data_IF_136591110405
#
_entry.id   IF_136591110405
#
_cell.length_a   1.000
_cell.length_b   1.000
_cell.length_c   1.000
_cell.angle_alpha   90.00
_cell.angle_beta   90.00
_cell.angle_gamma   90.00
#
_symmetry.space_group_name_H-M   'P 1'
#
loop_
_entity.id
_entity.type
_entity.pdbx_description
1 polymer ?
#
# COMPACT_ATOMS: atom_id res chain seq x y z
N UNK A 1 -60.18 -15.53 -34.27
CA UNK A 1 -58.89 -16.11 -34.12
C UNK A 1 -57.80 -14.07 -34.24
N UNK A 2 -57.30 -13.92 -34.02
CA UNK A 2 -56.12 -12.44 -33.55
C UNK A 2 -55.92 -12.55 -31.90
N UNK A 3 -54.73 -13.21 -32.31
CA UNK A 3 -53.51 -12.93 -30.55
C UNK A 3 -52.89 -11.14 -30.95
N UNK A 4 -53.22 -10.47 -29.93
CA UNK A 4 -52.53 -9.43 -29.82
C UNK A 4 -50.94 -9.95 -28.98
N UNK A 5 -50.04 -9.68 -29.75
CA UNK A 5 -48.84 -9.71 -29.25
C UNK A 5 -48.24 -8.37 -28.73
N UNK A 6 -48.37 -8.28 -27.40
CA UNK A 6 -48.05 -7.49 -26.43
C UNK A 6 -46.24 -7.10 -26.55
N UNK A 7 -45.86 -6.22 -27.30
CA UNK A 7 -44.43 -6.24 -26.98
C UNK A 7 -43.30 -5.93 -26.22
N UNK A 8 -42.87 -6.70 -25.52
CA UNK A 8 -42.49 -6.28 -24.64
C UNK A 8 -40.61 -5.93 -24.76
N UNK A 9 -40.79 -4.90 -24.26
CA UNK A 9 -39.39 -4.10 -25.00
C UNK A 9 -38.30 -4.68 -24.24
N UNK A 10 -37.31 -5.37 -24.74
CA UNK A 10 -35.91 -5.80 -24.31
C UNK A 10 -35.46 -4.70 -24.46
N UNK A 11 -35.02 -3.73 -23.31
CA UNK A 11 -33.79 -3.08 -23.20
C UNK A 11 -32.37 -3.68 -24.09
N UNK A 12 -31.88 -3.52 -25.28
CA UNK A 12 -30.57 -4.04 -25.77
C UNK A 12 -29.55 -3.79 -24.87
N UNK A 13 -28.82 -4.91 -24.87
CA UNK A 13 -27.61 -4.99 -24.31
C UNK A 13 -26.35 -3.98 -24.29
N UNK A 14 -26.29 -3.31 -26.01
CA UNK A 14 -25.32 -2.40 -26.48
C UNK A 14 -25.39 -1.17 -25.89
N UNK A 15 -26.60 -0.64 -25.55
CA UNK A 15 -26.99 0.49 -24.72
C UNK A 15 -26.84 1.00 -23.60
N UNK A 16 -26.81 -0.11 -22.74
CA UNK A 16 -26.59 -0.14 -21.25
C UNK A 16 -24.96 0.02 -21.18
N UNK A 17 -24.10 -0.66 -21.88
CA UNK A 17 -22.19 -0.92 -22.27
C UNK A 17 -21.96 0.64 -22.39
N UNK A 18 -23.06 1.29 -23.03
CA UNK A 18 -22.40 2.94 -23.76
C UNK A 18 -23.31 3.76 -22.34
N UNK A 19 -24.34 3.47 -21.59
CA UNK A 19 -24.38 4.13 -20.96
C UNK A 19 -23.46 4.16 -19.28
N UNK A 20 -23.23 2.74 -19.12
CA UNK A 20 -21.94 2.76 -18.14
C UNK A 20 -20.41 3.55 -18.29
N UNK A 21 -20.06 3.21 -19.66
CA UNK A 21 -19.11 4.05 -20.38
C UNK A 21 -19.23 5.38 -20.07
N UNK A 22 -20.42 5.77 -20.17
CA UNK A 22 -20.61 7.10 -20.31
C UNK A 22 -20.37 7.99 -18.55
N UNK A 23 -20.84 7.05 -17.58
CA UNK A 23 -20.60 6.95 -16.52
C UNK A 23 -19.59 7.36 -15.53
N UNK A 24 -19.06 6.10 -15.86
CA UNK A 24 -17.41 6.20 -16.02
C UNK A 24 -16.71 7.21 -15.99
N UNK A 25 -16.95 8.12 -17.29
CA UNK A 25 -16.15 9.27 -17.98
C UNK A 25 -16.80 10.43 -16.81
N UNK A 26 -17.94 10.52 -16.79
CA UNK A 26 -18.23 11.20 -15.90
C UNK A 26 -17.55 11.53 -14.39
N UNK A 27 -17.66 10.39 -13.74
CA UNK A 27 -17.06 10.07 -12.55
C UNK A 27 -15.25 10.31 -13.07
N UNK A 28 -14.95 10.22 -14.18
CA UNK A 28 -13.19 10.16 -13.94
C UNK A 28 -12.83 11.96 -13.96
N UNK A 29 -13.74 12.57 -14.37
CA UNK A 29 -13.56 13.97 -14.94
C UNK A 29 -13.95 14.89 -13.80
N UNK A 30 -14.62 14.49 -13.16
CA UNK A 30 -14.81 15.12 -11.81
C UNK A 30 -13.64 14.59 -10.63
N UNK A 31 -13.72 13.54 -10.70
CA UNK A 31 -12.32 13.00 -9.47
C UNK A 31 -11.11 13.69 -9.95
N UNK A 32 -10.95 14.28 -11.07
CA UNK A 32 -9.34 14.54 -11.97
C UNK A 32 -9.84 16.21 -11.57
N UNK A 33 -10.80 16.45 -11.17
CA UNK A 33 -11.13 18.17 -11.34
C UNK A 33 -10.41 18.71 -9.97
N UNK A 34 -9.36 19.72 -9.96
CA UNK A 34 -8.43 20.04 -9.13
C UNK A 34 -9.35 20.31 -7.36
N UNK A 35 -10.54 21.36 -7.66
CA UNK A 35 -11.73 21.80 -7.05
C UNK A 35 -12.52 20.71 -6.28
N UNK A 36 -12.86 19.54 -7.24
CA UNK A 36 -13.91 18.58 -6.50
C UNK A 36 -13.17 17.09 -5.91
N UNK A 37 -11.62 17.04 -6.48
CA UNK A 37 -10.80 15.50 -5.83
C UNK A 37 -10.73 15.33 -4.33
N UNK A 38 -10.76 16.51 -3.99
CA UNK A 38 -10.78 16.50 -2.52
C UNK A 38 -12.18 16.48 -1.56
N UNK A 39 -13.46 15.78 -2.64
CA UNK A 39 -14.34 15.94 -1.77
C UNK A 39 -15.40 14.54 -2.49
N UNK A 40 -16.26 13.72 -1.63
CA UNK A 40 -16.85 12.84 -1.58
C UNK A 40 -18.00 12.57 -2.88
N UNK A 41 -17.73 12.65 -3.48
CA UNK A 41 -18.21 12.90 -4.75
C UNK A 41 -18.50 11.43 -5.63
N UNK A 42 -19.93 11.09 -6.16
CA UNK A 42 -20.42 9.83 -6.44
C UNK A 42 -21.32 9.83 -7.67
N UNK A 43 -20.95 9.14 -8.73
CA UNK A 43 -22.03 8.97 -9.84
C UNK A 43 -22.52 7.75 -9.99
N UNK A 44 -23.89 8.08 -10.12
CA UNK A 44 -24.81 6.58 -9.79
C UNK A 44 -25.83 6.70 -11.36
N UNK A 45 -25.96 5.51 -12.18
CA UNK A 45 -26.88 5.47 -13.46
C UNK A 45 -27.57 4.61 -12.81
N UNK A 46 -28.74 5.25 -13.43
CA UNK A 46 -30.31 4.74 -13.40
C UNK A 46 -31.29 5.12 -13.61
N UNK A 47 -32.03 4.47 -14.29
CA UNK A 47 -33.20 4.19 -15.09
C UNK A 47 -32.31 5.15 -16.89
N UNK A 48 -31.24 5.26 -17.00
CA UNK A 48 -30.57 5.55 -18.08
C UNK A 48 -30.56 7.38 -17.58
N UNK A 49 -30.15 7.80 -16.25
CA UNK A 49 -30.00 8.96 -15.97
C UNK A 49 -28.88 9.09 -15.16
N UNK A 50 -27.90 10.43 -15.21
CA UNK A 50 -26.69 10.29 -13.94
C UNK A 50 -26.99 10.99 -12.70
N UNK A 51 -26.80 10.27 -11.54
CA UNK A 51 -27.32 11.01 -10.26
C UNK A 51 -25.79 11.46 -9.74
N UNK A 52 -25.89 12.38 -9.37
CA UNK A 52 -24.47 13.33 -8.73
C UNK A 52 -24.83 13.13 -7.48
N UNK A 53 -24.32 12.23 -6.09
CA UNK A 53 -24.42 12.39 -4.89
C UNK A 53 -23.27 12.82 -3.90
N UNK A 54 -23.17 13.12 -2.98
CA UNK A 54 -22.04 13.99 -1.91
C UNK A 54 -22.12 14.97 -1.33
N UNK A 55 -21.32 15.71 -0.47
CA UNK A 55 -21.02 16.70 0.11
C UNK A 55 -20.34 17.71 -0.53
N UNK A 56 -20.21 19.31 -0.99
CA UNK A 56 -19.37 20.01 -1.41
C UNK A 56 -19.82 21.24 -0.18
N UNK A 57 -18.94 22.40 -0.64
CA UNK A 57 -18.85 23.14 0.55
C UNK A 57 -19.50 24.48 -0.11
N UNK A 58 -19.62 24.48 -1.37
CA UNK A 58 -20.55 25.87 -1.70
C UNK A 58 -21.13 25.01 -3.15
N UNK A 59 -21.91 25.97 -3.41
CA UNK A 59 -22.85 26.37 -4.81
C UNK A 59 -21.60 26.16 -6.10
N UNK A 60 -20.57 27.23 -6.25
CA UNK A 60 -19.37 27.10 -7.12
C UNK A 60 -19.26 25.48 -7.37
N UNK A 61 -19.02 24.60 -5.66
CA UNK A 61 -18.52 23.32 -6.48
C UNK A 61 -19.78 22.56 -6.80
N UNK A 62 -20.92 22.35 -6.10
CA UNK A 62 -22.19 22.10 -6.70
C UNK A 62 -22.18 22.29 -8.27
N UNK A 63 -22.48 23.97 -8.94
CA UNK A 63 -22.67 23.70 -10.40
C UNK A 63 -21.19 23.00 -10.98
N UNK A 64 -20.06 23.16 -10.62
CA UNK A 64 -18.80 22.78 -11.65
C UNK A 64 -18.94 21.41 -11.48
N UNK A 65 -19.25 20.29 -10.91
CA UNK A 65 -19.23 19.23 -10.99
C UNK A 65 -20.72 19.18 -11.92
N UNK A 66 -22.15 19.76 -11.65
CA UNK A 66 -23.42 19.51 -12.94
C UNK A 66 -22.59 19.81 -14.40
N UNK A 67 -21.57 20.96 -14.15
CA UNK A 67 -20.86 21.43 -15.63
C UNK A 67 -20.15 20.44 -16.39
N UNK A 68 -19.42 19.64 -15.23
CA UNK A 68 -18.40 18.75 -16.03
C UNK A 68 -18.99 17.72 -16.28
N UNK A 69 -20.05 17.08 -15.27
CA UNK A 69 -20.94 16.45 -15.92
C UNK A 69 -21.57 15.99 -17.29
N UNK A 70 -22.23 16.76 -17.14
CA UNK A 70 -22.95 17.28 -18.96
C UNK A 70 -21.68 17.74 -20.22
N UNK A 71 -20.81 18.03 -19.53
CA UNK A 71 -19.69 18.10 -20.39
C UNK A 71 -19.91 16.72 -21.09
N UNK A 72 -19.60 15.45 -20.82
CA UNK A 72 -19.21 13.68 -21.05
C UNK A 72 -20.51 13.43 -20.85
N UNK A 73 -21.40 13.39 -20.36
CA UNK A 73 -22.70 12.78 -20.55
C UNK A 73 -23.47 12.77 -21.88
N UNK A 74 -23.18 12.83 -22.53
CA UNK A 74 -23.32 12.89 -24.12
C UNK A 74 -25.09 13.32 -24.42
N UNK A 75 -25.50 13.81 -23.64
CA UNK A 75 -27.19 13.91 -23.63
C UNK A 75 -28.09 13.31 -22.89
N UNK A 76 -27.23 12.26 -21.97
CA UNK A 76 -28.10 11.77 -20.53
C UNK A 76 -28.26 12.46 -19.92
N UNK A 77 -29.67 12.59 -18.96
CA UNK A 77 -30.01 13.39 -18.31
C UNK A 77 -29.32 13.70 -17.04
N UNK A 78 -28.57 14.86 -16.23
CA UNK A 78 -28.01 14.48 -15.33
C UNK A 78 -28.51 15.37 -14.16
N UNK A 79 -28.80 14.50 -13.09
CA UNK A 79 -29.23 14.74 -11.83
C UNK A 79 -28.46 15.19 -10.60
N UNK A 80 -28.38 16.43 -10.16
CA UNK A 80 -27.19 16.74 -9.62
C UNK A 80 -27.89 17.38 -8.01
N UNK A 81 -27.76 16.11 -7.16
CA UNK A 81 -27.90 15.66 -5.92
C UNK A 81 -26.89 16.18 -4.45
N UNK A 82 -26.14 17.15 -4.79
CA UNK A 82 -24.93 17.35 -3.86
C UNK A 82 -25.23 18.54 -2.83
N UNK A 83 -25.25 17.46 -1.58
CA UNK A 83 -25.50 18.39 -0.43
C UNK A 83 -24.43 19.58 0.09
N UNK A 84 -24.95 20.65 0.32
CA UNK A 84 -23.99 21.84 0.78
C UNK A 84 -22.97 21.72 2.21
N UNK A 85 -23.02 20.91 2.88
CA UNK A 85 -22.83 19.98 3.63
C UNK A 85 -21.38 19.42 4.02
N UNK A 86 -20.41 19.63 3.38
CA UNK A 86 -19.12 19.35 3.20
C UNK A 86 -18.27 19.79 4.80
N UNK A 87 -18.05 19.31 5.33
CA UNK A 87 -17.06 19.06 6.26
C UNK A 87 -16.01 19.76 5.69
N UNK A 88 -14.87 20.67 5.87
CA UNK A 88 -13.29 21.08 5.46
C UNK A 88 -11.94 19.88 5.82
N UNK A 89 -12.95 18.95 6.24
CA UNK A 89 -12.05 17.55 6.22
C UNK A 89 -11.88 17.02 4.67
N UNK A 90 -10.55 17.04 4.09
CA UNK A 90 -11.16 16.34 2.73
C UNK A 90 -11.34 15.03 2.79
N UNK A 91 -12.06 14.53 2.26
CA UNK A 91 -12.98 12.89 1.85
C UNK A 91 -12.36 12.63 0.36
N UNK A 92 -11.37 12.58 0.36
CA UNK A 92 -11.11 12.20 -1.54
C UNK A 92 -12.70 11.01 -1.62
N UNK A 93 -13.29 11.81 -2.78
CA UNK A 93 -14.09 10.73 -3.68
C UNK A 93 -13.40 9.25 -3.67
N UNK A 94 -14.26 8.19 -4.63
CA UNK A 94 -14.38 7.31 -4.57
C UNK A 94 -13.28 6.97 -5.81
N UNK A 95 -12.91 7.35 -6.25
CA UNK A 95 -12.28 7.10 -7.31
C UNK A 95 -10.55 8.45 -6.43
N UNK A 96 -10.09 9.16 -6.12
CA UNK A 96 -9.26 9.73 -5.38
C UNK A 96 -9.09 8.60 -4.05
N UNK A 97 -9.35 8.33 -3.17
CA UNK A 97 -9.47 7.03 -2.41
C UNK A 97 -9.24 5.76 -3.03
N UNK A 98 -9.63 5.34 -3.76
CA UNK A 98 -8.95 4.07 -4.54
C UNK A 98 -7.71 4.31 -5.23
N UNK A 99 -7.49 5.37 -5.91
CA UNK A 99 -6.35 5.92 -6.33
C UNK A 99 -5.06 6.22 -5.15
N UNK A 100 -5.40 6.74 -4.15
CA UNK A 100 -4.77 6.51 -2.80
C UNK A 100 -4.55 5.09 -1.88
N UNK A 101 -5.77 4.08 -2.05
CA UNK A 101 -5.65 3.03 -1.74
C UNK A 101 -4.51 1.89 -2.42
N UNK A 102 -4.32 2.62 -3.46
CA UNK A 102 -3.41 1.60 -4.56
C UNK A 102 -2.07 1.96 -4.43
N UNK A 103 -1.83 3.63 -4.34
CA UNK A 103 -0.52 3.89 -3.89
C UNK A 103 -0.17 3.56 -1.98
N UNK A 104 -1.05 3.21 -1.40
CA UNK A 104 -0.54 2.60 -0.20
C UNK A 104 -0.43 1.23 -0.46
N UNK A 105 -1.01 0.18 -0.93
CA UNK A 105 -0.81 -1.06 -1.06
C UNK A 105 -0.01 -1.52 -2.05
N UNK A 106 0.57 -0.16 -3.23
CA UNK A 106 1.82 -0.43 -3.93
C UNK A 106 3.18 -0.63 -2.90
N UNK A 107 3.35 0.45 -2.03
CA UNK A 107 4.26 0.73 -1.11
C UNK A 107 4.41 -0.16 0.35
N UNK A 108 3.37 -1.20 0.66
CA UNK A 108 3.18 -2.24 1.39
C UNK A 108 3.60 -3.42 0.44
N UNK A 109 3.20 -3.56 -0.43
CA UNK A 109 3.70 -5.04 -1.06
C UNK A 109 5.17 -4.87 -1.34
N UNK A 110 5.78 -3.69 -1.76
CA UNK A 110 7.29 -3.54 -2.63
C UNK A 110 8.06 -4.01 -0.59
N UNK A 111 7.70 -2.80 0.37
CA UNK A 111 8.38 -3.56 1.49
C UNK A 111 8.18 -4.85 1.83
N UNK A 112 7.25 -5.75 2.21
CA UNK A 112 6.50 -6.44 1.98
C UNK A 112 7.42 -7.70 1.12
N UNK A 113 7.89 -7.42 0.17
CA UNK A 113 8.86 -8.32 -1.32
C UNK A 113 10.15 -7.89 -0.84
N UNK A 114 10.58 -6.88 0.10
CA UNK A 114 11.98 -7.02 0.34
C UNK A 114 12.25 -8.14 1.81
N UNK A 115 11.24 -8.26 2.61
CA UNK A 115 11.17 -8.75 3.39
C UNK A 115 10.90 -10.13 3.02
N UNK A 116 9.48 -10.58 2.40
CA UNK A 116 9.63 -12.09 1.72
C UNK A 116 10.72 -12.55 0.95
N UNK A 117 11.03 -11.89 0.21
CA UNK A 117 12.61 -11.95 -0.70
C UNK A 117 13.83 -13.08 0.18
N UNK A 118 13.47 -11.87 1.92
CA UNK A 118 14.41 -12.98 2.57
C UNK A 118 13.86 -13.45 3.85
N UNK A 119 12.99 -13.71 3.55
CA UNK A 119 11.92 -14.56 4.87
C UNK A 119 11.03 -15.51 4.53
N UNK A 120 10.92 -15.70 3.18
CA UNK A 120 9.66 -16.73 2.17
C UNK A 120 8.43 -16.51 2.42
N UNK A 121 8.04 -15.60 2.46
CA UNK A 121 6.78 -15.33 3.29
C UNK A 121 5.32 -14.99 2.19
N UNK A 122 4.55 -15.56 2.36
CA UNK A 122 3.45 -15.39 1.13
C UNK A 122 2.40 -14.80 1.83
N UNK A 123 2.05 -13.30 1.80
CA UNK A 123 0.94 -12.94 2.66
C UNK A 123 0.40 -11.63 1.40
N UNK A 124 -0.67 -11.74 0.60
CA UNK A 124 -1.41 -10.66 0.01
C UNK A 124 -2.06 -9.85 0.99
N UNK A 125 -2.01 -8.51 0.68
CA UNK A 125 -2.32 -7.33 1.08
C UNK A 125 -3.19 -6.84 -0.07
N UNK A 126 -4.62 -6.25 0.97
CA UNK A 126 -5.97 -5.80 -0.14
C UNK A 126 -6.05 -4.56 0.95
N UNK A 127 -6.04 -3.69 -0.20
CA UNK A 127 -6.84 -1.94 0.75
C UNK A 127 -7.97 -1.74 0.82
N UNK A 128 -8.86 -0.69 1.69
CA UNK A 128 -10.42 -0.65 0.38
C UNK A 128 -10.48 0.36 1.50
N UNK A 129 -10.83 1.61 1.34
CA UNK A 129 -10.42 3.40 2.33
C UNK A 129 -9.94 3.17 3.32
N UNK A 130 -8.36 2.95 3.22
CA UNK A 130 -7.40 2.42 4.23
C UNK A 130 -7.52 1.72 5.55
N UNK A 131 -8.52 0.75 5.22
CA UNK A 131 -8.53 -0.52 6.21
C UNK A 131 -8.00 -1.74 5.12
N UNK A 132 -6.79 -2.07 5.96
CA UNK A 132 -6.06 -3.23 5.08
C UNK A 132 -6.08 -4.61 5.56
N UNK A 133 -6.79 -5.19 4.96
CA UNK A 133 -6.88 -6.62 4.69
C UNK A 133 -5.56 -7.71 4.39
N UNK A 134 -4.85 -8.41 5.57
CA UNK A 134 -4.14 -9.18 5.70
C UNK A 134 -4.28 -10.74 5.41
N UNK A 135 -3.86 -11.42 4.09
CA UNK A 135 -3.91 -13.10 3.89
C UNK A 135 -3.21 -13.43 3.89
N UNK A 136 -2.75 -14.76 4.34
CA UNK A 136 -1.14 -15.57 3.85
C UNK A 136 -0.91 -16.40 5.11
N UNK A 137 0.18 -17.02 5.00
CA UNK A 137 0.44 -17.88 5.30
C UNK A 137 2.09 -17.94 6.23
N UNK A 138 2.36 -18.14 7.31
CA UNK A 138 3.83 -17.79 7.39
C UNK A 138 3.96 -18.85 8.96
N UNK A 139 5.30 -19.05 8.77
CA UNK A 139 6.01 -19.63 10.04
C UNK A 139 6.14 -19.94 11.19
N UNK A 140 5.59 -18.47 11.81
CA UNK A 140 5.51 -18.18 12.96
C UNK A 140 4.71 -16.74 13.33
N UNK A 141 4.03 -17.02 14.52
CA UNK A 141 3.35 -15.58 15.29
C UNK A 141 3.98 -14.10 14.97
N UNK A 142 5.32 -14.38 15.89
CA UNK A 142 6.43 -13.17 15.43
C UNK A 142 6.78 -12.73 13.76
N UNK A 143 6.10 -13.60 12.99
CA UNK A 143 6.30 -12.89 11.22
C UNK A 143 5.32 -12.45 10.85
N UNK A 144 3.84 -13.00 11.37
CA UNK A 144 2.68 -11.85 11.26
C UNK A 144 2.93 -10.98 12.24
N UNK A 145 3.50 -11.07 13.68
CA UNK A 145 2.84 -9.79 14.21
C UNK A 145 4.11 -8.77 13.08
N UNK A 146 5.03 -8.71 13.00
CA UNK A 146 6.07 -7.50 12.34
C UNK A 146 5.22 -6.97 11.06
N UNK A 147 4.86 -7.96 10.46
CA UNK A 147 3.64 -8.29 9.13
C UNK A 147 3.00 -6.90 9.38
N UNK A 148 1.90 -6.98 10.41
CA UNK A 148 0.81 -6.31 10.66
C UNK A 148 1.12 -5.26 11.44
N UNK A 149 2.36 -5.39 12.03
CA UNK A 149 2.95 -3.74 12.32
C UNK A 149 3.41 -2.78 11.41
N UNK A 150 4.11 -3.45 10.34
CA UNK A 150 4.88 -2.72 9.31
C UNK A 150 3.75 -2.31 8.15
N UNK A 151 2.12 -2.34 8.31
CA UNK A 151 1.50 -2.11 7.44
C UNK A 151 0.53 -1.56 8.18
N UNK A 152 0.08 -1.44 9.64
CA UNK A 152 -0.64 -0.50 10.51
C UNK A 152 0.72 0.93 10.88
N UNK A 153 1.41 0.52 10.53
CA UNK A 153 2.67 1.94 10.52
C UNK A 153 3.06 2.80 9.30
N UNK A 154 2.13 2.45 8.02
CA UNK A 154 2.10 2.94 7.23
C UNK A 154 1.02 4.12 6.61
N UNK A 155 2.04 5.16 6.26
CA UNK A 155 0.38 6.19 6.02
C UNK A 155 -0.43 5.89 5.26
N UNK A 156 -1.58 6.66 5.36
CA UNK A 156 -2.73 6.20 4.73
C UNK A 156 -3.38 4.48 5.20
N UNK A 157 -2.78 3.58 6.54
CA UNK A 157 -3.71 2.76 7.17
C UNK A 157 -4.03 3.64 8.37
N UNK A 158 -5.72 2.99 8.40
CA UNK A 158 -6.25 3.29 9.47
C UNK A 158 -6.74 2.33 10.22
N UNK A 159 -6.72 0.99 10.08
CA UNK A 159 -7.19 -0.09 10.76
C UNK A 159 -6.64 -1.55 9.71
N UNK A 160 -6.37 -2.28 10.70
CA UNK A 160 -5.70 -3.72 10.12
C UNK A 160 -6.11 -4.87 10.56
N UNK A 161 -6.98 -6.15 9.40
CA UNK A 161 -7.44 -7.07 9.84
C UNK A 161 -6.34 -7.80 9.65
N UNK A 162 -5.80 -8.47 10.47
CA UNK A 162 -4.87 -10.08 10.37
C UNK A 162 -5.43 -11.21 10.24
N UNK A 163 -5.89 -11.74 8.90
CA UNK A 163 -5.97 -13.36 8.69
C UNK A 163 -4.88 -14.08 8.43
N UNK A 164 -3.55 -13.76 8.53
CA UNK A 164 -2.57 -13.99 8.58
C UNK A 164 -2.56 -15.62 9.13
N UNK A 165 -2.26 -16.53 8.96
CA UNK A 165 -2.38 -18.35 9.56
C UNK A 165 -0.96 -18.70 9.57
N UNK A 166 -0.70 -18.93 10.82
CA UNK A 166 0.48 -19.28 11.41
C UNK A 166 0.53 -20.96 11.10
N UNK A 167 1.43 -21.77 10.23
CA UNK A 167 1.60 -22.82 9.36
C UNK A 167 2.97 -23.36 9.68
N UNK A 168 3.36 -24.31 11.00
CA UNK A 168 4.59 -25.18 11.24
C UNK A 168 5.39 -25.80 9.85
N UNK A 169 4.48 -25.93 8.70
CA UNK A 169 5.01 -26.60 7.60
C UNK A 169 5.73 -25.49 6.77
N UNK A 170 5.46 -24.22 6.70
CA UNK A 170 6.22 -22.80 6.53
C UNK A 170 7.30 -22.94 6.96
N UNK A 171 7.48 -23.05 8.34
CA UNK A 171 7.96 -22.82 9.25
C UNK A 171 9.81 -24.35 9.31
N UNK A 172 9.06 -25.05 8.53
CA UNK A 172 10.32 -25.72 8.05
C UNK A 172 10.85 -25.60 7.18
N UNK A 173 10.34 -25.31 5.95
CA UNK A 173 10.59 -24.81 4.58
C UNK A 173 11.19 -23.37 4.72
N UNK A 174 10.50 -23.13 5.52
CA UNK A 174 11.65 -21.71 5.89
C UNK A 174 12.78 -21.85 6.53
N UNK A 175 12.52 -22.86 7.14
CA UNK A 175 14.10 -22.89 7.93
C UNK A 175 15.24 -23.94 6.65
N UNK A 176 14.66 -24.50 6.16
CA UNK A 176 15.29 -25.41 4.95
C UNK A 176 15.49 -24.91 3.69
N UNK A 177 14.87 -23.52 3.79
CA UNK A 177 15.21 -22.79 2.56
C UNK A 177 16.34 -21.59 3.24
N UNK A 178 16.49 -21.42 4.27
CA UNK A 178 17.40 -20.64 4.61
C UNK A 178 18.74 -21.22 4.87
N UNK A 179 18.60 -22.65 5.21
CA UNK A 179 19.87 -23.21 5.62
C UNK A 179 20.57 -23.84 4.18
N UNK A 180 19.46 -24.12 3.08
CA UNK A 180 20.36 -24.33 1.74
C UNK A 180 20.42 -22.98 1.36
N UNK A 181 20.26 -21.59 1.36
CA UNK A 181 20.27 -20.53 1.16
C UNK A 181 21.61 -20.30 2.05
N UNK A 182 22.03 -20.29 3.06
CA UNK A 182 23.35 -20.28 3.92
C UNK A 182 24.36 -21.25 3.45
N UNK A 183 23.99 -21.93 3.05
CA UNK A 183 25.20 -22.93 2.45
C UNK A 183 25.49 -22.28 1.12
N UNK A 184 24.65 -21.76 0.50
CA UNK A 184 25.05 -21.38 -1.08
C UNK A 184 25.08 -19.21 -0.97
N UNK A 185 24.77 -18.96 0.37
CA UNK A 185 25.07 -17.52 0.45
C UNK A 185 26.07 -17.32 1.80
N UNK A 186 26.68 -17.86 2.34
CA UNK A 186 27.70 -17.67 3.03
C UNK A 186 29.04 -17.32 2.67
N UNK A 187 29.27 -16.40 1.26
CA UNK A 187 29.95 -15.75 1.35
C UNK A 187 30.28 -14.58 2.03
N UNK A 188 30.78 -13.91 2.69
CA UNK A 188 31.42 -12.65 3.57
C UNK A 188 30.71 -11.53 2.52
N UNK A 189 31.19 -11.77 1.42
CA UNK A 189 30.52 -11.01 0.74
C UNK A 189 29.18 -10.17 0.27
N UNK A 190 28.71 -11.63 0.42
CA UNK A 190 27.06 -11.40 0.54
C UNK A 190 26.14 -11.07 1.82
N UNK A 191 27.09 -11.71 3.04
CA UNK A 191 26.90 -10.86 4.43
C UNK A 191 26.99 -9.11 4.50
N UNK A 192 28.32 -8.77 4.06
CA UNK A 192 28.52 -7.75 3.73
C UNK A 192 27.66 -6.52 3.13
N UNK A 193 27.24 -7.24 2.03
CA UNK A 193 26.47 -6.21 1.01
C UNK A 193 24.76 -6.13 1.44
N UNK A 194 24.93 -7.59 1.71
CA UNK A 194 22.96 -7.50 2.33
C UNK A 194 23.03 -6.23 3.74
N UNK A 195 23.78 -6.43 4.75
CA UNK A 195 24.38 -5.39 5.66
C UNK A 195 24.39 -4.21 5.41
N UNK A 196 25.04 -3.75 4.51
CA UNK A 196 24.97 -2.55 3.82
C UNK A 196 23.43 -1.96 2.90
N UNK A 197 22.96 -3.04 2.34
CA UNK A 197 21.57 -2.72 2.08
C UNK A 197 20.94 -2.81 3.13
N UNK A 198 20.80 -3.17 4.20
CA UNK A 198 19.54 -3.01 5.67
C UNK A 198 19.97 -1.66 6.22
N UNK A 199 21.65 -1.31 6.67
CA UNK A 199 21.24 0.03 7.04
C UNK A 199 20.99 1.33 6.25
N UNK A 200 21.64 1.05 4.95
CA UNK A 200 20.90 2.64 4.04
C UNK A 200 19.63 2.26 3.99
N UNK A 201 18.87 1.59 4.44
CA UNK A 201 17.24 1.68 4.74
C UNK A 201 16.72 1.97 5.83
N UNK A 202 17.59 1.65 6.68
CA UNK A 202 16.93 2.14 8.31
C UNK A 202 17.50 3.78 8.19
N UNK A 203 16.52 4.65 8.97
CA UNK A 203 16.61 5.98 9.25
C UNK A 203 17.04 6.41 10.44
N UNK A 204 17.38 5.00 11.30
CA UNK A 204 17.89 5.46 12.17
C UNK A 204 19.52 5.27 12.95
N UNK A 205 19.73 4.71 11.46
CA UNK A 205 21.37 4.79 11.53
C UNK A 205 22.08 5.12 10.00
N UNK A 206 22.97 6.15 10.19
CA UNK A 206 23.72 6.62 9.09
C UNK A 206 25.01 5.86 8.55
N UNK A 207 24.15 5.12 7.29
CA UNK A 207 25.03 4.08 7.19
C UNK A 207 26.37 4.73 6.20
N UNK A 208 26.00 6.16 5.80
CA UNK A 208 27.29 6.58 5.09
C UNK A 208 28.72 6.82 5.76
N UNK A 209 28.37 7.11 7.42
CA UNK A 209 29.60 7.27 7.98
C UNK A 209 30.43 5.61 8.53
N UNK A 210 29.75 4.21 8.19
CA UNK A 210 29.80 3.13 8.41
C UNK A 210 30.46 2.56 7.43
N UNK A 211 31.24 1.50 7.83
CA UNK A 211 31.76 0.58 7.20
C UNK A 211 31.77 -0.82 7.25
N UNK A 212 31.41 -1.48 6.59
CA UNK A 212 30.85 -2.56 6.94
C UNK A 212 31.29 -3.85 6.37
N UNK A 213 32.13 -4.97 6.74
CA UNK A 213 32.89 -6.15 6.36
C UNK A 213 32.11 -7.49 6.97
N UNK A 214 32.74 -8.44 6.29
CA UNK A 214 32.01 -10.01 7.19
C UNK A 214 33.57 -10.51 6.73
N UNK A 215 33.55 -11.74 7.70
CA UNK A 215 34.75 -12.88 7.31
C UNK A 215 34.29 -14.07 8.27
N UNK A 216 34.29 -15.00 7.75
CA UNK A 216 33.82 -16.87 8.09
C UNK A 216 32.52 -16.55 8.89
N UNK A 217 31.46 -15.20 8.43
CA UNK A 217 29.97 -15.10 9.42
C UNK A 217 30.74 -14.23 10.53
N UNK A 218 31.62 -13.80 11.17
CA UNK A 218 31.80 -12.46 11.72
C UNK A 218 32.11 -11.49 11.30
N UNK A 219 30.94 -10.36 11.79
CA UNK A 219 30.65 -9.03 10.91
C UNK A 219 31.56 -7.85 11.89
N UNK A 220 32.25 -7.26 11.05
CA UNK A 220 32.44 -6.10 11.18
C UNK A 220 32.50 -4.65 11.26
N UNK A 221 31.67 -3.73 12.10
CA UNK A 221 31.51 -2.55 11.95
C UNK A 221 32.12 -1.40 12.16
N UNK A 222 32.58 -0.88 11.44
CA UNK A 222 33.71 0.50 11.79
C UNK A 222 33.24 1.80 11.60
N UNK A 223 34.04 2.71 12.15
CA UNK A 223 32.93 4.25 11.58
C UNK A 223 32.50 5.18 12.66
N UNK A 224 31.62 5.94 12.73
CA UNK A 224 31.35 6.70 13.50
C UNK A 224 29.92 6.89 13.94
N UNK A 225 29.11 7.26 15.14
CA UNK A 225 27.67 7.47 15.53
C UNK A 225 27.46 8.69 16.28
N UNK A 226 26.35 8.44 16.45
CA UNK A 226 26.04 10.27 16.70
C UNK A 226 25.37 10.17 18.37
N UNK A 227 24.79 8.42 18.72
CA UNK A 227 24.69 8.14 19.80
C UNK A 227 24.53 6.64 20.44
N UNK A 228 24.73 6.15 21.34
CA UNK A 228 24.30 5.16 21.73
C UNK A 228 23.70 3.71 20.95
N UNK A 229 22.22 4.48 20.94
CA UNK A 229 20.92 3.95 20.73
C UNK A 229 21.28 3.68 19.24
N UNK A 230 21.93 4.60 18.58
CA UNK A 230 22.68 4.14 17.06
C UNK A 230 23.14 3.01 16.40
N UNK A 231 24.14 2.71 17.92
CA UNK A 231 25.46 2.06 17.57
C UNK A 231 24.53 0.66 18.10
N UNK A 232 23.28 0.82 19.10
CA UNK A 232 22.50 -0.61 19.67
C UNK A 232 21.69 -1.18 18.43
N UNK A 233 21.19 -0.30 17.59
CA UNK A 233 20.25 -0.58 16.05
C UNK A 233 21.30 -1.07 15.26
N UNK A 234 22.45 -0.61 14.73
CA UNK A 234 23.34 -0.77 14.09
C UNK A 234 23.72 -2.29 14.71
N UNK A 235 24.24 -2.35 15.50
CA UNK A 235 24.45 -4.17 15.79
C UNK A 235 23.43 -4.88 16.63
N UNK A 236 22.24 -4.34 16.50
CA UNK A 236 21.27 -5.46 16.36
C UNK A 236 20.63 -5.84 14.70
N UNK A 237 20.39 -4.68 13.92
CA UNK A 237 20.59 -5.03 12.66
C UNK A 237 21.55 -6.29 11.90
N UNK A 238 22.77 -5.90 12.54
CA UNK A 238 24.01 -6.70 11.63
C UNK A 238 23.97 -8.66 12.23
N UNK A 239 23.37 -8.41 13.86
CA UNK A 239 23.12 -9.80 14.32
C UNK A 239 21.95 -10.29 13.09
N UNK A 240 20.81 -9.80 13.03
CA UNK A 240 19.25 -10.34 12.21
C UNK A 240 19.93 -10.56 10.81
N UNK A 241 20.70 -10.33 10.33
CA UNK A 241 21.36 -10.75 8.58
C UNK A 241 22.08 -12.51 9.06
N UNK A 242 20.86 -13.04 8.44
CA UNK A 242 21.40 -14.73 7.78
C UNK A 242 22.84 -15.15 7.68
N UNK A 243 23.63 -15.80 8.69
CA UNK A 243 24.63 -16.24 8.28
C UNK A 243 26.23 -15.32 9.04
N UNK A 244 25.86 -14.89 9.90
CA UNK A 244 25.88 -13.66 11.09
C UNK A 244 26.34 -14.55 12.11
N UNK A 245 27.86 -14.98 12.42
CA UNK A 245 27.65 -15.96 13.68
C UNK A 245 28.10 -14.67 14.80
N UNK A 246 28.96 -13.82 14.83
CA UNK A 246 29.45 -12.81 15.62
C UNK A 246 29.25 -11.17 14.53
N UNK A 247 28.90 -10.50 15.85
CA UNK A 247 29.31 -8.85 15.53
C UNK A 247 30.42 -8.56 16.55
N UNK A 248 31.42 -8.07 15.69
CA UNK A 248 32.76 -7.12 16.20
C UNK A 248 32.38 -5.43 16.01
N UNK A 249 31.85 -4.79 16.96
CA UNK A 249 31.68 -3.03 16.90
C UNK A 249 32.89 -2.58 17.25
N UNK A 250 33.24 -1.62 16.37
CA UNK A 250 34.56 -0.58 16.21
C UNK A 250 34.38 0.80 15.95
N UNK A 251 33.00 1.02 16.24
CA UNK A 251 31.93 2.45 16.46
C UNK A 251 32.41 2.89 17.20
N UNK A 252 32.81 4.08 16.85
CA UNK A 252 33.23 5.33 18.11
C UNK A 252 32.05 6.51 18.00
N UNK A 253 32.08 7.57 18.90
CA UNK A 253 31.30 8.69 18.97
C UNK A 253 31.99 9.34 18.24
N UNK A 254 31.07 10.62 17.43
CA UNK A 254 31.53 11.80 16.99
C UNK A 254 31.32 12.61 18.16
N UNK A 255 32.75 13.68 18.59
CA UNK A 255 32.76 14.21 19.75
C UNK A 255 32.42 15.72 19.37
N UNK A 256 31.55 16.13 19.75
CA UNK A 256 31.01 17.68 19.21
C UNK A 256 31.91 18.59 19.49
N UNK A 257 32.34 19.27 18.61
CA UNK A 257 33.30 20.21 19.18
C UNK A 257 32.68 21.52 19.20
#
# INVERSE_FOLDING_TARGET
MTWGVLALLSASPLRADTDLATAAKVETIIALNQHLSGYSIQVLLRDGRLRIEGSVPSVIERTLAEDLAKLVANGMPVDNALDLDAPFARSPGPLTARVEDLDVATRIRERLEWQSSTSGLEVAVEIDGGIARLKGRVGSAGASDRVATLVGTTEGVREVFNYINVDPDVLTAERERQAALAEVKRSDTWIADRLEAVLRYDTTVNAGSMEVSSNDGVVLLRGTVTSLAERQVAEALAGDILGVREVESLLSFERPM
#
